data_IF_276560591344
#
_entry.id   IF_276560591344
#
_cell.length_a   1.000
_cell.length_b   1.000
_cell.length_c   1.000
_cell.angle_alpha   90.00
_cell.angle_beta   90.00
_cell.angle_gamma   90.00
#
_symmetry.space_group_name_H-M   'P 1'
#
loop_
_entity.id
_entity.type
_entity.pdbx_description
1 polymer ?
#
# COMPACT_ATOMS: atom_id res chain seq x y z
N UNK A 1 16.53 -3.43 14.49
CA UNK A 1 15.38 -4.40 13.71
C UNK A 1 14.18 -3.23 13.32
N UNK A 2 13.63 -3.08 14.59
CA UNK A 2 12.55 -2.11 14.25
C UNK A 2 12.75 -0.93 13.61
N UNK A 3 13.39 -0.04 13.87
CA UNK A 3 13.87 1.14 12.98
C UNK A 3 13.61 0.88 11.62
N UNK A 4 14.24 0.01 11.44
CA UNK A 4 14.71 -0.48 9.94
C UNK A 4 12.96 -0.62 9.28
N UNK A 5 11.54 -0.64 9.92
CA UNK A 5 10.61 -0.77 9.62
C UNK A 5 10.45 0.79 8.97
N UNK A 6 10.87 2.02 9.47
CA UNK A 6 10.62 3.18 8.77
C UNK A 6 11.21 3.72 7.40
N UNK A 7 11.81 2.70 6.94
CA UNK A 7 12.79 3.34 5.88
C UNK A 7 11.69 3.22 4.38
N UNK A 8 11.23 2.09 4.61
CA UNK A 8 10.17 1.85 3.50
C UNK A 8 9.20 2.90 3.50
N UNK A 9 9.04 3.61 4.84
CA UNK A 9 7.64 4.84 5.02
C UNK A 9 8.60 5.77 4.59
N UNK A 10 9.76 6.29 5.01
CA UNK A 10 10.49 7.54 4.31
C UNK A 10 10.59 7.27 2.52
N UNK A 11 10.83 6.61 1.92
CA UNK A 11 10.60 5.93 0.42
C UNK A 11 9.79 6.49 0.15
N UNK A 12 8.43 5.73 0.12
CA UNK A 12 7.54 5.80 -0.62
C UNK A 12 6.87 7.54 -0.24
N UNK A 13 7.13 8.39 0.71
CA UNK A 13 6.82 9.83 1.26
C UNK A 13 7.36 10.56 -0.33
N UNK A 14 9.00 10.31 -0.02
CA UNK A 14 9.98 10.79 -1.06
C UNK A 14 9.36 10.51 -2.80
N UNK A 15 8.89 9.72 -2.75
CA UNK A 15 8.52 8.90 -4.03
C UNK A 15 7.16 9.14 -4.65
N UNK A 16 6.24 9.75 -3.56
CA UNK A 16 4.96 10.41 -3.72
C UNK A 16 4.91 11.83 -3.82
N UNK A 17 5.60 11.77 -2.96
CA UNK A 17 6.22 13.69 -3.18
C UNK A 17 5.32 14.32 -2.66
N UNK A 18 4.59 13.25 -1.36
CA UNK A 18 3.78 14.03 -0.47
C UNK A 18 4.12 14.10 1.05
N UNK A 19 3.61 15.04 1.36
CA UNK A 19 4.71 15.76 2.74
C UNK A 19 3.57 14.90 4.50
N UNK A 20 4.17 14.46 5.51
CA UNK A 20 4.35 13.57 6.55
C UNK A 20 2.53 14.57 6.73
N UNK A 21 2.67 15.70 6.89
CA UNK A 21 1.72 16.42 7.25
C UNK A 21 0.18 16.31 6.62
N UNK A 22 0.30 15.99 5.47
CA UNK A 22 -0.99 15.72 4.17
C UNK A 22 -1.58 14.37 4.51
N UNK A 23 -0.80 13.60 5.26
CA UNK A 23 -1.67 12.49 5.62
C UNK A 23 -2.84 12.06 6.46
N UNK A 24 -3.49 12.00 5.84
CA UNK A 24 -5.19 11.97 6.93
C UNK A 24 -5.40 11.36 7.95
N UNK A 25 -4.81 9.63 7.48
CA UNK A 25 -5.21 8.93 8.56
C UNK A 25 -4.07 7.74 8.49
N UNK A 26 -3.51 6.74 9.10
CA UNK A 26 -2.43 5.72 9.78
C UNK A 26 -3.36 4.52 9.47
N UNK A 27 -3.47 3.56 9.13
CA UNK A 27 -4.00 2.07 9.52
C UNK A 27 -3.36 1.20 9.46
N UNK A 28 -2.77 0.55 10.63
CA UNK A 28 -1.88 -0.78 10.94
C UNK A 28 -2.32 -1.84 10.20
N UNK A 29 -2.15 -2.74 9.39
CA UNK A 29 -2.57 -3.45 9.30
C UNK A 29 -1.53 -4.77 9.71
N UNK A 30 -1.83 -6.10 9.88
CA UNK A 30 -0.91 -7.53 9.79
C UNK A 30 -0.56 -7.43 11.26
N UNK A 31 -0.52 -8.49 11.87
CA UNK A 31 -0.41 -9.03 13.39
C UNK A 31 0.64 -8.12 14.27
N UNK A 32 1.66 -8.24 12.89
CA UNK A 32 3.25 -7.56 13.86
C UNK A 32 2.89 -6.24 14.53
N UNK A 33 1.84 -5.46 13.88
CA UNK A 33 1.87 -4.34 14.34
C UNK A 33 1.05 -4.08 15.68
N UNK A 34 0.92 -5.01 16.31
CA UNK A 34 0.14 -5.17 17.81
C UNK A 34 1.66 -4.61 18.71
N UNK A 35 2.76 -5.15 18.45
CA UNK A 35 3.73 -4.91 18.80
C UNK A 35 3.86 -3.57 19.58
N UNK A 36 3.74 -3.11 20.64
CA UNK A 36 3.66 -1.24 21.34
C UNK A 36 4.75 -1.18 20.97
N UNK A 37 6.59 -1.46 20.48
CA UNK A 37 6.91 -0.74 19.82
C UNK A 37 6.63 -0.11 18.66
N UNK A 38 6.36 -1.03 17.70
CA UNK A 38 6.07 -0.39 16.16
C UNK A 38 4.96 0.37 16.22
N UNK A 39 4.18 0.38 17.49
CA UNK A 39 3.04 1.64 17.07
C UNK A 39 3.62 3.16 17.80
N UNK A 40 4.74 2.76 18.54
CA UNK A 40 5.05 4.12 19.39
C UNK A 40 6.32 4.75 18.18
N UNK A 41 6.88 3.69 17.31
CA UNK A 41 7.89 4.34 16.60
C UNK A 41 7.07 4.55 15.15
N UNK A 42 5.78 4.42 14.88
CA UNK A 42 5.04 5.18 13.86
C UNK A 42 4.63 6.24 14.17
N UNK A 43 3.46 6.43 15.44
CA UNK A 43 3.41 7.53 15.98
C UNK A 43 4.22 8.94 16.26
N UNK A 44 5.50 8.19 17.06
CA UNK A 44 6.91 9.37 16.66
C UNK A 44 6.78 9.86 15.59
N UNK A 45 7.25 9.04 14.42
CA UNK A 45 7.16 9.32 12.64
C UNK A 45 6.60 10.58 12.30
N UNK A 46 5.12 10.20 12.49
CA UNK A 46 4.27 11.44 12.05
C UNK A 46 3.59 11.93 13.21
N UNK A 47 4.55 12.50 13.74
CA UNK A 47 4.39 13.83 14.79
C UNK A 47 3.49 13.73 15.75
N UNK A 48 3.78 12.21 16.67
CA UNK A 48 2.82 11.98 17.54
C UNK A 48 1.28 11.87 17.22
N UNK A 49 0.85 11.08 16.12
CA UNK A 49 -0.30 11.02 15.50
C UNK A 49 -0.65 9.64 15.91
N UNK A 50 -2.02 9.34 16.25
CA UNK A 50 -2.38 8.17 16.81
C UNK A 50 -2.64 7.27 15.76
N UNK A 51 -2.36 6.03 15.00
CA UNK A 51 -2.92 4.88 14.18
C UNK A 51 -4.42 4.70 14.73
N UNK A 52 -4.79 4.61 13.41
CA UNK A 52 -6.84 4.45 13.63
C UNK A 52 -6.92 3.00 13.97
N UNK A 53 -7.62 2.37 15.21
CA UNK A 53 -7.84 1.41 15.72
C UNK A 53 -9.93 1.11 15.01
N UNK A 54 -10.15 1.25 14.58
CA UNK A 54 -11.45 1.08 13.66
C UNK A 54 -11.40 0.00 13.11
N UNK A 55 -10.14 -0.68 12.28
CA UNK A 55 -10.39 -1.13 11.09
C UNK A 55 -9.32 -2.73 11.69
N UNK A 56 -9.84 -3.66 12.28
CA UNK A 56 -9.20 -5.10 12.82
C UNK A 56 -7.99 -5.75 11.99
N UNK A 57 -6.76 -5.38 12.34
CA UNK A 57 -5.40 -6.32 11.63
C UNK A 57 -5.46 -6.71 10.75
N UNK A 58 -6.08 -8.11 11.65
CA UNK A 58 -6.01 -9.36 11.19
C UNK A 58 -6.54 -9.64 10.12
N UNK A 59 -7.71 -9.06 9.94
CA UNK A 59 -8.96 -9.23 8.53
C UNK A 59 -9.15 -8.67 7.88
N UNK A 60 -8.50 -6.80 7.82
CA UNK A 60 -8.70 -5.78 6.96
C UNK A 60 -8.67 -6.43 5.48
N UNK A 61 -7.32 -7.36 5.26
CA UNK A 61 -7.03 -7.64 3.73
C UNK A 61 -8.04 -8.84 3.14
N UNK A 62 -8.91 -9.71 4.02
CA UNK A 62 -9.28 -10.51 3.54
C UNK A 62 -10.61 -9.79 3.45
N UNK A 63 -11.12 -8.88 3.71
CA UNK A 63 -11.86 -8.02 3.94
C UNK A 63 -12.40 -7.59 2.37
N UNK A 64 -11.02 -6.60 2.69
CA UNK A 64 -11.02 -6.02 0.57
C UNK A 64 -10.81 -6.72 -0.22
N UNK A 65 -10.29 -8.26 -0.19
CA UNK A 65 -10.04 -9.11 -1.44
C UNK A 65 -11.31 -10.00 -1.44
N UNK A 66 -12.22 -9.82 -0.39
CA UNK A 66 -13.80 -10.70 -0.40
C UNK A 66 -14.10 -9.13 -1.29
N UNK A 67 -14.39 -7.91 -1.14
CA UNK A 67 -15.07 -6.85 -1.80
C UNK A 67 -14.56 -6.81 -3.09
N UNK A 68 -13.23 -7.00 -3.31
CA UNK A 68 -12.70 -7.03 -4.82
C UNK A 68 -13.23 -8.58 -5.90
N UNK A 69 -13.12 -9.59 -5.03
CA UNK A 69 -13.86 -10.96 -5.71
C UNK A 69 -15.35 -10.52 -6.02
N UNK A 70 -16.32 -9.98 -4.87
CA UNK A 70 -17.87 -9.93 -5.08
C UNK A 70 -18.01 -9.14 -6.50
N UNK A 71 -16.78 -7.70 -6.90
CA UNK A 71 -17.54 -6.76 -7.83
C UNK A 71 -16.75 -7.99 -9.04
N UNK A 72 -15.49 -8.90 -9.53
CA UNK A 72 -15.16 -9.50 -10.47
C UNK A 72 -16.37 -10.56 -10.73
N UNK A 73 -17.31 -11.15 -9.29
CA UNK A 73 -18.21 -12.20 -9.87
C UNK A 73 -19.31 -10.78 -10.41
N UNK A 74 -19.68 -9.91 -10.74
CA UNK A 74 -20.03 -9.10 -10.83
C UNK A 74 -21.82 -8.86 -10.64
N UNK A 75 -21.71 -8.95 -8.89
CA UNK A 75 -22.26 -8.26 -8.16
C UNK A 75 -22.43 -6.78 -8.13
N UNK A 76 -23.38 -6.30 -8.28
CA UNK A 76 -23.04 -4.41 -8.65
C UNK A 76 -24.24 -4.04 -7.05
N UNK A 77 -24.09 -4.81 -5.96
CA UNK A 77 -24.65 -4.46 -4.74
C UNK A 77 -23.11 -3.32 -4.07
N UNK A 78 -22.11 -3.41 -4.09
CA UNK A 78 -20.90 -3.14 -4.06
C UNK A 78 -20.43 -1.43 -4.23
N UNK A 79 -21.08 -1.19 -5.22
CA UNK A 79 -20.93 0.56 -6.11
C UNK A 79 -19.74 0.17 -6.78
N UNK A 80 -19.71 1.21 -7.41
CA UNK A 80 -18.72 1.35 -8.91
C UNK A 80 -16.97 1.90 -7.80
N UNK A 81 -16.57 0.54 -7.36
CA UNK A 81 -15.06 0.73 -7.06
C UNK A 81 -14.11 0.90 -7.93
N UNK A 82 -13.14 2.02 -8.57
CA UNK A 82 -12.13 1.59 -9.15
C UNK A 82 -10.64 1.53 -8.35
N UNK A 83 -10.07 0.49 -8.66
CA UNK A 83 -8.54 0.45 -7.72
C UNK A 83 -7.35 1.10 -9.05
N UNK A 84 -6.81 1.70 -8.84
CA UNK A 84 -5.64 2.06 -9.14
C UNK A 84 -4.43 1.41 -8.86
N UNK A 85 -3.40 0.17 -8.73
CA UNK A 85 -2.30 0.00 -8.24
C UNK A 85 -1.03 0.00 -8.74
N UNK A 86 0.05 0.22 -8.60
CA UNK A 86 1.31 0.10 -8.90
C UNK A 86 2.58 -0.78 -9.08
N UNK A 87 3.30 -0.95 -10.22
CA UNK A 87 4.28 -1.92 -10.11
C UNK A 87 5.49 -1.68 -9.08
N UNK A 88 5.73 -2.90 -8.23
CA UNK A 88 6.92 -2.29 -7.05
C UNK A 88 7.91 -1.82 -7.21
N UNK A 89 8.46 -2.56 -8.72
CA UNK A 89 9.81 -2.66 -9.58
C UNK A 89 9.85 -2.13 -10.78
N UNK A 90 11.27 -2.11 -11.30
CA UNK A 90 11.79 -1.73 -12.60
C UNK A 90 11.31 -3.18 -13.31
N UNK A 91 10.58 -3.26 -13.95
CA UNK A 91 10.83 -4.42 -15.31
C UNK A 91 11.57 -3.71 -16.76
N UNK A 92 12.59 -4.90 -17.08
CA UNK A 92 13.31 -4.74 -18.12
C UNK A 92 12.88 -5.90 -19.06
N UNK A 93 13.43 -6.45 -20.13
CA UNK A 93 13.39 -6.95 -21.19
C UNK A 93 14.66 -7.40 -21.59
N UNK A 94 15.20 -7.88 -22.18
CA UNK A 94 16.22 -8.70 -22.95
C UNK A 94 16.34 -9.54 -24.15
N UNK A 95 15.98 -8.92 -25.42
CA UNK A 95 16.03 -9.49 -26.78
C UNK A 95 17.34 -9.58 -27.51
N UNK A 96 18.28 -10.46 -27.60
CA UNK A 96 19.24 -10.18 -28.56
C UNK A 96 19.28 -9.51 -29.55
N UNK A 97 19.93 -8.19 -29.79
CA UNK A 97 20.91 -7.75 -29.02
C UNK A 97 20.64 -6.75 -27.75
N UNK A 98 19.58 -6.20 -27.97
CA UNK A 98 19.16 -5.22 -27.40
C UNK A 98 18.68 -5.38 -25.53
N UNK A 99 18.80 -4.33 -24.96
CA UNK A 99 18.44 -4.30 -23.53
C UNK A 99 17.18 -3.23 -23.32
N UNK A 100 16.11 -3.73 -23.18
CA UNK A 100 15.20 -2.31 -23.01
C UNK A 100 14.56 -2.25 -21.49
N UNK A 101 14.27 -1.16 -20.81
CA UNK A 101 13.01 -1.23 -19.62
C UNK A 101 12.20 -1.12 -20.10
N UNK A 102 10.98 -1.72 -19.83
CA UNK A 102 9.68 -1.52 -20.17
C UNK A 102 8.76 -1.22 -19.38
N UNK A 103 8.52 -1.24 -17.95
CA UNK A 103 7.78 -1.30 -17.18
C UNK A 103 8.71 -0.43 -15.72
N UNK A 104 8.79 1.05 -15.68
CA UNK A 104 9.01 1.62 -14.34
C UNK A 104 8.65 1.46 -13.25
N UNK A 105 9.41 1.26 -11.93
CA UNK A 105 9.15 1.08 -10.60
C UNK A 105 7.81 2.33 -10.38
N UNK A 106 6.83 1.87 -9.63
CA UNK A 106 5.64 3.15 -9.32
C UNK A 106 5.02 3.18 -10.81
N UNK A 107 5.37 2.96 -11.58
CA UNK A 107 4.47 2.99 -12.84
C UNK A 107 3.16 2.07 -12.66
N UNK A 108 1.71 3.19 -12.62
CA UNK A 108 0.52 2.79 -11.95
C UNK A 108 -0.20 1.47 -13.51
N UNK A 109 -0.59 0.24 -12.77
CA UNK A 109 -0.72 -1.09 -13.34
C UNK A 109 -2.62 -0.84 -13.32
N UNK A 110 -3.34 -0.36 -14.19
CA UNK A 110 -4.57 -1.04 -14.25
C UNK A 110 -4.81 -2.25 -13.66
N UNK A 111 -5.08 -2.85 -12.99
CA UNK A 111 -5.33 -4.14 -11.78
C UNK A 111 -7.03 -3.82 -12.57
N UNK A 112 -7.41 -4.52 -13.49
CA UNK A 112 -8.47 -5.26 -14.51
C UNK A 112 -9.74 -4.01 -14.18
N UNK A 113 -10.42 -3.52 -15.54
CA UNK A 113 -11.57 -3.33 -15.60
C UNK A 113 -12.02 -4.63 -15.34
N UNK A 114 -12.57 -5.79 -14.35
CA UNK A 114 -13.62 -6.35 -14.81
C UNK A 114 -14.87 -6.28 -14.48
#
# INVERSE_FOLDING_TARGET
>A
MFKLTLEPVRNVLINSGIEKSAIDDIVLVGGSTRIPRIQQLVSEFFDGRTPNTGINPDEAVAYGATIQASILAGDISTGDILLLDVCPLTLGMEVYPINNEIIFTETAIFNIRI
#
